data_IF_777556534265
#
_entry.id   IF_777556534265
#
_cell.length_a   1.000
_cell.length_b   1.000
_cell.length_c   1.000
_cell.angle_alpha   90.00
_cell.angle_beta   90.00
_cell.angle_gamma   90.00
#
_symmetry.space_group_name_H-M   'P 1'
#
loop_
_entity.id
_entity.type
_entity.pdbx_description
1 polymer ?
#
# COMPACT_ATOMS: atom_id res chain seq x y z
N UNK A 1 -43.93 38.30 -6.45
CA UNK A 1 -43.26 37.02 -5.49
C UNK A 1 -41.69 36.64 -5.70
N UNK A 2 -40.79 37.29 -5.06
CA UNK A 2 -39.26 36.95 -5.48
C UNK A 2 -38.70 36.31 -4.79
N UNK A 3 -37.75 35.21 -5.62
CA UNK A 3 -37.24 33.97 -5.26
C UNK A 3 -35.49 34.68 -4.99
N UNK A 4 -35.48 34.53 -3.86
CA UNK A 4 -34.48 34.79 -3.05
C UNK A 4 -34.51 33.15 -2.11
N UNK A 5 -33.84 32.96 -2.11
CA UNK A 5 -32.93 31.52 -1.13
C UNK A 5 -32.14 30.38 -1.43
N UNK A 6 -31.28 30.79 -2.47
CA UNK A 6 -30.60 29.74 -3.16
C UNK A 6 -28.95 30.27 -2.69
N UNK A 7 -28.32 30.38 -1.30
CA UNK A 7 -27.10 31.36 -1.35
C UNK A 7 -26.69 30.63 0.21
N UNK A 8 -26.94 29.33 0.30
CA UNK A 8 -26.53 28.84 1.77
C UNK A 8 -25.75 27.45 1.31
N UNK A 9 -25.67 27.36 0.65
CA UNK A 9 -24.88 25.88 -0.29
C UNK A 9 -23.78 26.01 -0.36
N UNK A 10 -22.86 26.86 -0.93
CA UNK A 10 -21.56 27.10 -0.96
C UNK A 10 -20.79 27.45 0.04
N UNK A 11 -21.39 27.83 1.36
CA UNK A 11 -20.38 27.87 1.96
C UNK A 11 -19.77 27.00 2.59
N UNK A 12 -20.44 25.94 3.09
CA UNK A 12 -19.84 24.55 3.28
C UNK A 12 -18.80 23.38 2.66
N UNK A 13 -18.28 24.56 1.77
CA UNK A 13 -17.44 23.48 0.78
C UNK A 13 -16.08 24.06 0.85
N UNK A 14 -15.74 24.95 1.43
CA UNK A 14 -14.49 25.56 1.76
C UNK A 14 -14.10 25.29 2.68
N UNK A 15 -13.83 24.04 3.17
CA UNK A 15 -13.06 23.83 4.63
C UNK A 15 -11.83 23.15 3.86
N UNK A 16 -11.09 23.91 4.46
CA UNK A 16 -9.62 24.41 3.97
C UNK A 16 -8.85 22.92 3.63
N UNK A 17 -8.50 23.07 2.53
CA UNK A 17 -7.28 21.99 2.37
C UNK A 17 -6.07 22.57 2.83
N UNK A 18 -5.62 21.92 3.98
CA UNK A 18 -4.46 21.87 4.65
C UNK A 18 -3.23 21.93 3.54
N UNK A 19 -2.36 22.72 3.42
CA UNK A 19 -1.29 22.60 2.50
C UNK A 19 -0.68 20.80 2.71
N UNK A 20 -0.87 20.09 1.48
CA UNK A 20 -0.28 19.36 1.14
C UNK A 20 1.24 19.24 1.51
N UNK A 21 1.85 18.81 2.61
CA UNK A 21 3.03 18.45 2.72
C UNK A 21 3.79 17.66 1.21
N UNK A 22 4.67 18.33 0.86
CA UNK A 22 5.09 17.41 -0.51
C UNK A 22 5.47 15.88 0.32
N UNK A 23 5.22 14.68 -0.03
CA UNK A 23 5.22 13.22 0.21
C UNK A 23 6.52 13.34 1.11
N UNK A 24 7.34 13.48 -0.11
CA UNK A 24 9.16 13.65 0.32
C UNK A 24 9.34 14.37 1.31
N UNK A 25 8.64 15.46 2.42
CA UNK A 25 8.83 16.26 3.33
C UNK A 25 8.36 16.00 4.89
N UNK A 26 7.48 14.45 4.12
CA UNK A 26 6.93 14.23 5.78
C UNK A 26 8.22 13.70 7.11
N UNK A 27 8.67 14.47 7.86
CA UNK A 27 8.90 14.15 8.96
C UNK A 27 9.19 12.50 9.48
N UNK A 28 7.89 11.94 9.90
CA UNK A 28 7.68 10.59 10.00
C UNK A 28 8.06 9.64 8.90
N UNK A 29 8.14 9.82 7.46
CA UNK A 29 8.03 9.22 6.69
C UNK A 29 10.04 9.08 6.24
N UNK A 30 10.44 10.32 7.06
CA UNK A 30 11.97 10.26 6.63
C UNK A 30 12.75 9.75 7.80
N UNK A 31 11.89 9.39 8.96
CA UNK A 31 12.15 9.06 10.29
C UNK A 31 12.02 7.14 10.10
N UNK A 32 10.84 6.82 9.44
CA UNK A 32 11.25 5.49 9.12
C UNK A 32 11.89 4.68 8.18
N UNK A 33 12.32 5.49 7.18
CA UNK A 33 13.36 5.20 6.19
C UNK A 33 14.06 5.27 6.55
N UNK A 34 15.32 6.22 7.20
CA UNK A 34 16.14 6.25 8.24
C UNK A 34 16.69 4.77 9.32
N UNK A 35 15.38 4.47 9.95
CA UNK A 35 15.35 3.20 10.67
C UNK A 35 15.52 2.03 9.78
N UNK A 36 14.71 1.66 8.76
CA UNK A 36 14.71 0.81 8.16
C UNK A 36 16.10 0.22 6.85
N UNK A 37 17.07 1.49 7.03
CA UNK A 37 17.93 1.45 5.85
C UNK A 37 18.91 0.39 6.42
N UNK A 38 19.37 0.17 7.55
CA UNK A 38 20.14 -0.82 8.28
C UNK A 38 19.76 -2.07 7.76
N UNK A 39 18.47 -2.42 8.38
CA UNK A 39 17.84 -3.85 7.81
C UNK A 39 17.80 -4.09 6.37
N UNK A 40 17.25 -2.95 5.50
CA UNK A 40 17.42 -2.99 3.70
C UNK A 40 19.25 -3.60 3.60
N UNK A 41 19.60 -2.89 3.83
CA UNK A 41 21.04 -2.82 3.51
C UNK A 41 21.85 -4.42 3.65
N UNK A 42 21.63 -4.81 5.21
CA UNK A 42 21.73 -6.36 5.63
C UNK A 42 21.04 -7.11 4.37
N UNK A 43 19.78 -6.84 4.30
CA UNK A 43 18.43 -7.88 3.68
C UNK A 43 19.84 -7.90 1.98
N UNK A 44 19.66 -7.08 1.67
CA UNK A 44 20.32 -6.74 -0.04
C UNK A 44 21.43 -7.33 0.09
N UNK A 45 23.00 -6.81 1.13
CA UNK A 45 23.98 -7.76 1.15
C UNK A 45 24.25 -9.39 1.91
N UNK A 46 23.05 -9.78 1.77
CA UNK A 46 22.73 -11.28 2.59
C UNK A 46 23.70 -12.23 1.86
N UNK A 47 24.17 -12.95 2.20
CA UNK A 47 24.92 -13.91 1.42
C UNK A 47 24.29 -15.86 0.80
N UNK A 48 23.01 -15.69 0.94
CA UNK A 48 22.14 -16.03 0.38
C UNK A 48 22.33 -16.00 -1.22
N UNK A 49 21.97 -15.14 -1.72
CA UNK A 49 22.32 -14.51 -2.92
C UNK A 49 23.21 -15.49 -3.50
N UNK A 50 24.49 -15.40 -3.06
CA UNK A 50 25.36 -15.61 -3.64
C UNK A 50 25.79 -17.58 -3.41
N UNK A 51 25.06 -18.27 -2.65
CA UNK A 51 25.07 -19.44 -2.88
C UNK A 51 23.98 -20.12 -3.61
N UNK A 52 22.95 -19.01 -4.17
CA UNK A 52 21.52 -19.92 -5.16
C UNK A 52 22.55 -19.43 -6.38
N UNK A 53 22.67 -20.88 -7.45
CA UNK A 53 23.72 -20.89 -8.20
C UNK A 53 22.76 -22.07 -8.97
N UNK A 54 21.94 -22.61 -8.48
CA UNK A 54 21.21 -23.81 -9.20
C UNK A 54 19.69 -23.65 -9.12
N UNK A 55 19.11 -24.45 -9.81
CA UNK A 55 17.44 -24.83 -9.64
C UNK A 55 17.00 -25.40 -8.62
N UNK A 56 17.86 -26.29 -7.54
CA UNK A 56 17.54 -26.74 -6.90
C UNK A 56 17.73 -26.35 -5.48
N UNK A 57 18.63 -25.23 -5.27
CA UNK A 57 18.73 -24.47 -4.49
C UNK A 57 17.70 -23.00 -4.32
N UNK A 58 17.34 -22.44 -5.38
CA UNK A 58 16.14 -21.69 -5.98
C UNK A 58 14.60 -22.77 -4.67
N UNK A 59 14.97 -23.57 -5.37
CA UNK A 59 13.32 -24.73 -4.81
C UNK A 59 13.20 -24.40 -3.69
N UNK A 60 14.65 -24.76 -2.77
CA UNK A 60 14.67 -24.92 -1.31
C UNK A 60 14.36 -23.61 -0.49
N UNK A 61 14.87 -22.05 -1.35
CA UNK A 61 14.51 -20.92 -0.58
C UNK A 61 13.06 -20.92 -1.36
N UNK A 62 12.34 -20.80 -2.03
CA UNK A 62 10.66 -20.50 -2.34
C UNK A 62 10.13 -21.46 -1.12
N UNK A 63 10.42 -22.98 -1.12
CA UNK A 63 9.85 -23.51 0.35
C UNK A 63 10.23 -22.81 1.77
N UNK A 64 10.98 -21.87 1.74
CA UNK A 64 11.38 -21.44 2.99
C UNK A 64 10.67 -19.97 2.85
N UNK A 65 10.33 -19.33 1.77
CA UNK A 65 9.89 -17.86 1.29
C UNK A 65 8.44 -17.81 1.07
N UNK A 66 8.16 -18.65 1.10
CA UNK A 66 6.45 -18.78 1.36
C UNK A 66 6.21 -18.21 2.69
N UNK A 67 6.89 -18.34 3.68
CA UNK A 67 5.82 -17.73 4.96
C UNK A 67 6.44 -16.50 5.03
N UNK A 68 7.56 -15.80 4.35
CA UNK A 68 7.44 -14.06 4.33
C UNK A 68 6.31 -13.53 3.20
N UNK A 69 6.14 -14.23 2.42
CA UNK A 69 5.06 -14.04 1.20
C UNK A 69 3.40 -14.16 2.74
N UNK A 70 3.00 -15.49 2.52
CA UNK A 70 2.11 -15.46 3.46
C UNK A 70 1.94 -14.54 5.11
N UNK A 71 3.58 -13.51 5.26
CA UNK A 71 3.07 -12.67 6.24
C UNK A 71 2.72 -11.38 5.24
N UNK A 72 3.25 -10.95 4.33
CA UNK A 72 3.36 -10.32 3.62
C UNK A 72 1.57 -9.92 3.48
N UNK A 73 0.98 -11.03 2.72
CA UNK A 73 -0.15 -10.81 2.15
C UNK A 73 -1.04 -10.99 3.35
N UNK A 74 -0.56 -11.59 4.80
CA UNK A 74 -1.83 -11.31 5.77
C UNK A 74 -1.48 -9.30 6.12
N UNK A 75 -0.52 -8.58 6.01
CA UNK A 75 -0.13 -7.60 6.47
C UNK A 75 -0.85 -6.69 5.39
N UNK A 76 -0.82 -6.64 4.05
CA UNK A 76 -1.78 -6.04 3.02
C UNK A 76 -2.97 -6.38 3.17
N UNK A 77 -3.93 -7.42 3.68
CA UNK A 77 -5.01 -7.32 4.09
C UNK A 77 -5.70 -6.98 5.56
N UNK A 78 -4.59 -6.63 6.59
CA UNK A 78 -5.15 -5.92 7.07
C UNK A 78 -4.70 -4.38 7.09
N UNK A 79 -3.61 -3.88 6.25
CA UNK A 79 -4.24 -2.33 5.85
C UNK A 79 -5.20 -2.29 4.64
N UNK A 80 -5.74 -3.48 4.26
CA UNK A 80 -7.00 -3.25 3.29
C UNK A 80 -7.91 -2.92 4.17
N UNK A 81 -8.47 -3.26 4.93
CA UNK A 81 -9.21 -3.00 6.06
C UNK A 81 -9.65 -1.68 6.50
N UNK A 82 -8.26 -0.93 7.32
CA UNK A 82 -8.08 -0.46 7.58
C UNK A 82 -8.39 1.04 6.85
N UNK A 83 -7.77 0.64 5.28
CA UNK A 83 -7.45 2.04 4.67
C UNK A 83 -8.52 2.27 3.67
N UNK A 84 -9.38 0.77 3.69
CA UNK A 84 -10.86 0.54 2.59
C UNK A 84 -11.73 0.49 3.47
N UNK A 85 -12.89 0.23 2.42
CA UNK A 85 -14.19 -0.04 3.34
C UNK A 85 -14.27 -1.54 2.46
N UNK A 86 -14.47 -3.06 3.39
CA UNK A 86 -14.57 -4.02 2.59
C UNK A 86 -15.90 -4.64 3.70
N UNK A 87 -16.75 -4.25 4.21
CA UNK A 87 -18.05 -3.77 4.79
C UNK A 87 -18.99 -3.62 4.02
N UNK A 88 -20.28 -3.90 4.28
CA UNK A 88 -21.17 -3.38 4.12
C UNK A 88 -22.32 -2.60 4.97
N UNK A 89 -23.04 -1.75 5.17
CA UNK A 89 -22.88 -1.19 3.69
C UNK A 89 -21.91 -0.54 3.34
N UNK A 90 -21.29 -0.23 2.23
CA UNK A 90 -20.20 0.50 1.77
C UNK A 90 -20.41 2.15 1.85
N UNK A 91 -18.80 2.32 2.74
CA UNK A 91 -18.69 3.72 2.71
C UNK A 91 -17.46 4.30 2.33
N UNK A 92 -17.14 5.22 1.79
CA UNK A 92 -15.91 5.31 1.79
C UNK A 92 -15.49 6.13 2.30
N UNK A 93 -13.83 5.39 2.78
CA UNK A 93 -12.36 6.26 3.79
C UNK A 93 -12.12 7.79 3.51
N UNK A 94 -11.68 8.06 3.99
CA UNK A 94 -11.69 9.78 3.62
C UNK A 94 -10.28 9.85 2.66
N UNK A 95 -9.13 9.02 3.28
CA UNK A 95 -8.00 8.97 2.19
C UNK A 95 -8.32 8.42 0.99
N UNK A 96 -8.46 9.18 -0.25
CA UNK A 96 -8.74 8.51 -1.29
C UNK A 96 -7.76 7.93 -2.47
N UNK A 97 -5.93 8.54 -2.11
CA UNK A 97 -4.89 7.98 -2.40
C UNK A 97 -4.33 6.66 -1.53
N UNK A 98 -4.51 6.91 -0.50
CA UNK A 98 -4.05 5.70 0.52
C UNK A 98 -4.92 4.52 0.29
N UNK A 99 -6.70 4.35 -0.58
CA UNK A 99 -7.47 3.81 -0.83
C UNK A 99 -7.21 3.05 -2.24
N UNK A 100 -6.58 4.05 -3.20
CA UNK A 100 -6.61 3.91 -4.43
C UNK A 100 -5.40 2.44 -4.21
N UNK A 101 -3.91 3.45 -3.64
CA UNK A 101 -2.88 2.75 -3.77
C UNK A 101 -3.27 1.25 -2.85
N UNK A 102 -3.72 1.11 -1.95
CA UNK A 102 -3.91 -0.34 -1.53
C UNK A 102 -4.79 -1.53 -2.22
N UNK A 103 -5.61 -0.57 -3.21
CA UNK A 103 -6.25 -1.76 -3.85
C UNK A 103 -5.30 -2.00 -5.36
N UNK A 104 -4.66 -1.33 -5.74
CA UNK A 104 -3.65 -1.49 -6.83
C UNK A 104 -2.69 -2.57 -6.47
N UNK A 105 -2.34 -2.34 -4.86
CA UNK A 105 -1.31 -3.25 -4.20
C UNK A 105 -1.81 -4.93 -4.35
N UNK A 106 -3.39 -4.46 -3.89
CA UNK A 106 -4.01 -5.64 -3.82
C UNK A 106 -4.40 -6.88 -5.23
N UNK A 107 -4.67 -5.55 -5.93
CA UNK A 107 -4.81 -6.22 -7.53
C UNK A 107 -3.27 -7.11 -8.26
N UNK A 108 -2.33 -6.69 -7.81
CA UNK A 108 -0.99 -6.89 -8.11
C UNK A 108 -0.87 -8.23 -7.39
N UNK A 109 -1.05 -8.18 -6.14
CA UNK A 109 -0.74 -9.29 -5.12
C UNK A 109 -1.62 -10.82 -5.29
N UNK A 110 -2.81 -10.17 -5.74
CA UNK A 110 -3.88 -11.51 -5.71
C UNK A 110 -4.31 -11.77 -7.06
N UNK A 111 -4.48 -11.21 -7.90
CA UNK A 111 -4.06 -11.38 -9.23
C UNK A 111 -3.83 -10.54 -10.18
N UNK A 112 -2.51 -10.64 -10.11
CA UNK A 112 -1.76 -10.20 -11.08
C UNK A 112 -1.34 -10.76 -12.52
N UNK A 113 -1.11 -10.49 -13.59
CA UNK A 113 -1.03 -11.15 -14.98
C UNK A 113 0.43 -11.55 -14.97
N UNK A 114 0.28 -13.34 -15.19
CA UNK A 114 1.30 -13.82 -15.74
C UNK A 114 2.06 -13.29 -17.19
N UNK A 115 2.96 -13.24 -17.33
CA UNK A 115 3.45 -12.94 -18.44
C UNK A 115 3.19 -13.78 -19.76
N UNK A 116 3.01 -15.34 -19.00
CA UNK A 116 2.76 -15.93 -20.24
C UNK A 116 0.85 -15.94 -20.61
N UNK A 117 0.44 -15.35 -20.04
CA UNK A 117 -1.46 -15.16 -19.75
C UNK A 117 -1.65 -15.88 -18.76
N UNK A 118 -3.10 -15.11 -18.39
CA UNK A 118 -3.81 -15.46 -17.04
C UNK A 118 -3.78 -14.91 -16.29
N UNK A 119 -3.75 -15.49 -14.72
CA UNK A 119 -4.46 -14.97 -13.44
C UNK A 119 -3.42 -15.83 -12.39
#
# INVERSE_FOLDING_TARGET
>A
MTLSSIDSADSLFTEKLSPQTDPKENPQRLKLEKSLEKTRTEIMNHRLYEKISNEKQICTFMEYHIFSVWDFQSLIKSLQEKLTCVSTPWLPTKDTEARRLMNEIILDEESGSHPDGGF
#
